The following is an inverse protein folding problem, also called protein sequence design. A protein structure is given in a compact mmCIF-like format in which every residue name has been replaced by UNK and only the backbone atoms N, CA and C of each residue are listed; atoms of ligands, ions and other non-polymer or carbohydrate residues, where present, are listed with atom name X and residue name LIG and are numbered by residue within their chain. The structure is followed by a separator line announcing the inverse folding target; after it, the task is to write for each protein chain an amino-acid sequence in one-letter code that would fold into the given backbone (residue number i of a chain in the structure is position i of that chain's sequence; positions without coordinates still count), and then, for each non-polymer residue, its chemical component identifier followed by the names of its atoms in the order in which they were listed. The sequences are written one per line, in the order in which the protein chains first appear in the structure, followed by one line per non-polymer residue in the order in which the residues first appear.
data_IF_104920116116
#
_entry.id   IF_104920116116
#
_cell.length_a   1.000
_cell.length_b   1.000
_cell.length_c   1.000
_cell.angle_alpha   90.00
_cell.angle_beta   90.00
_cell.angle_gamma   90.00
#
_symmetry.space_group_name_H-M   'P 1'
#
loop_
_entity.id
_entity.type
_entity.pdbx_description
1 polymer ?
#
# COMPACT_ATOMS: atom_id res chain seq x y z
N UNK A 1 40.93 -0.14 11.20
CA UNK A 1 39.45 -1.25 10.81
C UNK A 1 39.61 -2.34 9.83
N UNK A 2 38.71 -2.95 10.07
CA UNK A 2 38.92 -4.16 8.97
C UNK A 2 38.53 -3.82 7.71
N UNK A 3 37.56 -2.60 7.54
CA UNK A 3 37.20 -2.26 5.87
C UNK A 3 37.40 -0.62 5.69
N UNK A 4 38.06 -0.19 4.66
CA UNK A 4 37.96 0.90 4.17
C UNK A 4 36.69 1.98 4.34
N UNK A 5 36.66 3.30 4.68
CA UNK A 5 35.87 4.23 4.08
C UNK A 5 34.90 4.21 2.94
N UNK A 6 35.86 3.86 2.25
CA UNK A 6 35.35 3.55 0.87
C UNK A 6 34.53 2.36 0.12
N UNK A 7 35.07 1.00 0.93
CA UNK A 7 34.39 0.05 1.07
C UNK A 7 32.63 0.50 1.92
N UNK A 8 32.83 1.32 2.85
CA UNK A 8 31.76 1.56 3.52
C UNK A 8 30.99 2.27 2.24
N UNK A 9 31.36 3.27 2.17
CA UNK A 9 30.16 4.05 1.38
C UNK A 9 29.70 3.34 -0.03
N UNK A 10 30.48 2.15 -0.72
CA UNK A 10 30.43 1.88 -2.03
C UNK A 10 29.04 1.01 -1.49
N UNK A 11 29.14 0.44 -0.48
CA UNK A 11 27.97 -0.85 0.32
C UNK A 11 26.58 -0.06 0.49
N UNK A 12 26.46 1.26 0.73
CA UNK A 12 25.68 2.34 1.65
C UNK A 12 25.44 2.53 -0.09
N UNK A 13 26.20 2.60 -1.51
CA UNK A 13 25.78 3.26 -2.76
C UNK A 13 24.54 1.92 -3.35
N UNK A 14 25.13 0.98 -3.33
CA UNK A 14 24.58 -0.46 -3.80
C UNK A 14 23.30 -0.63 -3.07
N UNK A 15 23.15 -0.20 -1.85
CA UNK A 15 21.78 -0.38 -0.89
C UNK A 15 20.98 0.44 -1.25
N UNK A 16 20.99 1.60 -1.32
CA UNK A 16 20.21 2.92 -2.04
C UNK A 16 19.95 2.34 -3.50
N UNK A 17 20.55 1.61 -4.43
CA UNK A 17 19.97 1.81 -6.34
C UNK A 17 19.23 0.13 -5.51
N UNK A 18 18.82 -0.11 -4.70
CA UNK A 18 17.53 -0.98 -4.18
C UNK A 18 18.08 -2.19 -4.12
N UNK A 19 19.68 -2.89 -4.29
CA UNK A 19 19.99 -4.12 -3.18
C UNK A 19 19.64 -4.45 -1.85
N UNK A 20 19.05 -5.63 -1.94
CA UNK A 20 19.25 -6.17 -0.56
C UNK A 20 20.55 -6.20 0.27
N UNK A 21 19.95 -6.08 1.48
CA UNK A 21 21.65 -6.25 2.25
C UNK A 21 22.57 -7.80 2.06
N UNK A 22 21.69 -8.55 2.05
CA UNK A 22 22.21 -9.76 1.63
C UNK A 22 23.05 -10.10 -0.16
N UNK A 23 22.19 -9.23 -0.80
CA UNK A 23 23.52 -9.04 -2.07
C UNK A 23 24.21 -8.06 -2.00
N UNK A 24 24.24 -6.96 -1.32
CA UNK A 24 25.52 -5.74 -0.83
C UNK A 24 26.72 -6.97 -0.48
N UNK A 25 26.15 -7.94 0.49
CA UNK A 25 27.18 -8.43 1.56
C UNK A 25 28.26 -9.37 0.07
N UNK A 26 27.62 -10.16 -0.13
CA UNK A 26 28.05 -10.59 -1.45
C UNK A 26 28.76 -9.98 -2.24
N UNK A 27 28.68 -8.72 -2.85
CA UNK A 27 29.49 -8.41 -3.80
C UNK A 27 30.42 -7.42 -3.15
N UNK A 28 30.54 -6.87 -1.86
CA UNK A 28 31.21 -6.26 -1.25
C UNK A 28 32.30 -6.83 -0.48
N UNK A 29 32.32 -8.40 -0.09
CA UNK A 29 32.98 -9.37 0.42
C UNK A 29 32.89 -9.24 2.05
N UNK A 30 31.75 -8.89 2.55
CA UNK A 30 31.51 -8.17 3.94
C UNK A 30 30.57 -8.75 4.72
N UNK A 31 30.62 -9.52 5.92
CA UNK A 31 29.23 -9.85 6.45
C UNK A 31 28.12 -9.33 6.37
N UNK A 32 26.78 -9.85 6.06
CA UNK A 32 25.51 -9.25 6.18
C UNK A 32 25.39 -8.10 7.22
N UNK A 33 25.32 -8.84 8.69
CA UNK A 33 25.24 -7.72 9.73
C UNK A 33 25.93 -6.69 9.36
N UNK A 34 27.27 -7.02 9.32
CA UNK A 34 27.96 -5.46 8.99
C UNK A 34 27.52 -4.54 8.18
N UNK A 35 27.06 -5.21 6.91
CA UNK A 35 26.29 -4.22 6.11
C UNK A 35 25.08 -4.02 6.65
N UNK A 36 23.88 -4.51 7.29
CA UNK A 36 23.07 -3.67 7.85
C UNK A 36 23.15 -2.97 9.02
N UNK A 37 24.66 -3.33 9.67
CA UNK A 37 24.97 -1.84 10.81
C UNK A 37 25.81 -0.97 9.73
N UNK A 38 26.17 -0.76 9.15
CA UNK A 38 26.67 0.47 8.41
C UNK A 38 25.48 1.31 7.61
N UNK A 39 24.21 0.55 7.01
CA UNK A 39 23.05 1.24 6.41
C UNK A 39 22.33 1.33 7.65
N UNK A 40 22.10 1.24 8.71
CA UNK A 40 21.30 1.47 10.26
C UNK A 40 21.92 3.05 9.93
N UNK A 41 23.29 2.67 10.48
CA UNK A 41 24.17 4.28 10.80
C UNK A 41 24.31 5.25 9.79
N UNK A 42 23.69 4.85 8.35
CA UNK A 42 23.66 5.52 7.24
C UNK A 42 21.75 6.63 7.13
N UNK A 43 21.24 5.52 7.68
CA UNK A 43 19.60 5.52 7.81
C UNK A 43 19.39 6.18 9.12
N UNK A 44 20.17 6.60 9.91
CA UNK A 44 20.00 7.68 11.00
C UNK A 44 20.69 9.19 10.78
N UNK A 45 21.24 9.08 9.65
CA UNK A 45 22.13 9.86 8.85
C UNK A 45 21.06 11.01 7.77
N UNK A 46 20.43 9.75 7.04
CA UNK A 46 19.90 10.23 5.92
C UNK A 46 18.08 10.27 6.63
N UNK A 47 17.75 11.10 6.95
CA UNK A 47 16.62 10.75 7.99
C UNK A 47 14.94 10.92 7.14
N UNK A 48 14.56 9.65 6.87
CA UNK A 48 13.30 9.34 6.57
C UNK A 48 13.11 9.18 5.27
N UNK A 49 12.62 7.52 4.51
CA UNK A 49 12.55 7.39 2.97
C UNK A 49 11.99 8.84 2.20
N UNK A 50 12.95 8.74 1.10
CA UNK A 50 12.06 9.69 0.41
C UNK A 50 10.62 10.11 0.36
N UNK A 51 9.66 11.05 -0.13
CA UNK A 51 8.30 10.84 0.23
C UNK A 51 8.43 11.85 -1.07
N UNK A 52 7.17 11.46 -1.99
CA UNK A 52 7.06 12.29 -2.74
C UNK A 52 5.78 12.89 -3.02
N UNK A 53 4.76 14.10 -3.18
CA UNK A 53 3.28 14.58 -2.61
C UNK A 53 3.36 15.46 -3.90
N UNK A 54 1.51 15.52 -4.07
CA UNK A 54 1.42 16.20 -5.23
C UNK A 54 0.50 17.13 -4.41
N UNK A 55 0.16 18.42 -5.12
CA UNK A 55 -0.47 19.55 -4.24
C UNK A 55 -1.48 19.79 -5.22
N UNK A 56 -3.11 19.97 -5.12
CA UNK A 56 -3.86 20.78 -5.80
C UNK A 56 -4.72 20.66 -5.00
N UNK A 57 -5.38 22.27 -5.44
CA UNK A 57 -5.59 23.66 -4.52
C UNK A 57 -6.97 24.15 -5.19
N UNK A 58 -7.78 23.32 -5.79
CA UNK A 58 -8.89 24.04 -7.01
C UNK A 58 -10.12 24.15 -5.43
N UNK A 59 -10.30 24.93 -5.16
CA UNK A 59 -11.68 25.25 -5.15
C UNK A 59 -13.21 24.16 -5.86
N UNK A 60 -13.46 24.83 -6.91
CA UNK A 60 -14.26 23.75 -7.47
C UNK A 60 -14.37 22.63 -7.64
N UNK A 61 -12.94 22.03 -7.65
CA UNK A 61 -12.00 20.39 -7.02
C UNK A 61 -13.08 19.79 -5.65
N UNK A 62 -12.51 20.72 -4.61
CA UNK A 62 -12.61 20.14 -3.28
C UNK A 62 -14.62 20.09 -3.15
N UNK A 63 -14.99 21.43 -3.68
CA UNK A 63 -16.26 21.79 -3.18
C UNK A 63 -17.26 20.06 -4.20
N UNK A 64 -16.40 19.59 -5.64
CA UNK A 64 -17.06 18.96 -6.27
C UNK A 64 -16.94 17.80 -5.53
N UNK A 65 -15.70 17.37 -4.79
CA UNK A 65 -15.44 16.46 -4.59
C UNK A 65 -16.40 15.81 -3.23
N UNK A 66 -16.79 17.14 -2.31
CA UNK A 66 -17.56 16.94 -0.76
C UNK A 66 -18.41 16.39 -0.98
N UNK A 67 -19.11 16.74 -2.19
CA UNK A 67 -20.39 15.83 -2.91
C UNK A 67 -20.50 14.48 -2.88
N UNK A 68 -19.54 14.01 -2.95
CA UNK A 68 -19.23 12.43 -2.73
C UNK A 68 -18.05 12.23 -1.49
N UNK A 69 -18.35 12.75 -0.30
CA UNK A 69 -17.98 12.60 0.57
C UNK A 69 -16.44 13.13 0.80
N UNK A 70 -15.55 12.79 0.33
CA UNK A 70 -14.43 13.32 0.25
C UNK A 70 -14.01 14.94 0.86
N UNK A 71 -14.26 14.99 2.19
CA UNK A 71 -14.08 15.99 3.31
C UNK A 71 -12.75 15.86 4.25
N UNK A 72 -12.20 17.02 4.45
CA UNK A 72 -11.24 17.20 5.39
C UNK A 72 -11.33 16.70 6.96
N UNK A 73 -9.93 15.90 6.85
CA UNK A 73 -9.99 15.03 8.25
C UNK A 73 -10.86 13.73 8.57
N UNK A 74 -11.28 13.37 7.15
CA UNK A 74 -12.21 12.41 7.06
C UNK A 74 -11.42 10.79 7.77
N UNK A 75 -10.52 10.92 7.99
CA UNK A 75 -9.67 9.44 8.57
C UNK A 75 -10.55 9.01 9.80
N UNK A 76 -11.17 7.75 9.46
CA UNK A 76 -11.63 6.80 10.05
C UNK A 76 -13.69 7.57 9.94
N UNK A 77 -13.77 8.59 9.44
CA UNK A 77 -15.09 8.83 8.86
C UNK A 77 -15.31 8.78 7.51
N UNK A 78 -14.46 8.26 6.55
CA UNK A 78 -14.34 7.66 5.37
C UNK A 78 -16.32 6.89 4.87
N UNK A 79 -16.57 7.49 3.72
CA UNK A 79 -17.64 6.85 3.23
C UNK A 79 -17.52 6.18 1.71
N UNK A 80 -18.65 4.98 1.87
CA UNK A 80 -19.00 4.80 -0.01
C UNK A 80 -19.75 5.46 -0.67
N UNK A 81 -19.80 6.54 -1.47
CA UNK A 81 -20.46 7.10 -1.84
C UNK A 81 -21.50 7.25 -2.54
N UNK A 82 -22.77 7.00 -2.04
CA UNK A 82 -24.54 6.82 -2.35
C UNK A 82 -24.46 6.94 -3.53
N UNK A 83 -23.69 8.11 -4.24
CA UNK A 83 -24.21 8.98 -5.68
C UNK A 83 -23.47 8.48 -6.77
N UNK A 84 -22.81 7.20 -6.34
CA UNK A 84 -21.49 7.21 -7.94
C UNK A 84 -22.37 6.59 -8.57
N UNK A 85 -21.97 6.44 -10.05
CA UNK A 85 -22.62 5.85 -11.14
C UNK A 85 -21.83 4.35 -11.10
N UNK A 86 -22.98 3.33 -11.48
CA UNK A 86 -22.23 1.76 -11.24
C UNK A 86 -21.28 1.62 -11.76
N UNK A 87 -21.16 2.30 -13.16
CA UNK A 87 -19.62 1.75 -14.17
C UNK A 87 -18.68 2.08 -13.35
N UNK A 88 -18.15 3.28 -12.29
CA UNK A 88 -17.72 3.64 -11.88
C UNK A 88 -17.58 3.22 -9.94
N UNK A 89 -18.60 2.41 -9.50
CA UNK A 89 -18.13 1.65 -8.76
C UNK A 89 -16.62 0.56 -8.45
N UNK A 90 -16.82 -0.25 -9.56
CA UNK A 90 -14.88 -0.41 -9.48
C UNK A 90 -13.96 -0.29 -9.67
N UNK A 91 -14.21 1.17 -10.17
CA UNK A 91 -12.78 2.59 -10.24
C UNK A 91 -12.49 2.83 -8.69
N UNK A 92 -13.98 3.41 -8.34
CA UNK A 92 -13.71 3.90 -6.75
C UNK A 92 -12.88 2.86 -5.89
N UNK A 93 -13.49 1.69 -5.62
CA UNK A 93 -13.15 0.71 -4.91
C UNK A 93 -11.57 0.12 -5.21
N UNK A 94 -10.88 0.37 -6.71
CA UNK A 94 -9.64 0.31 -7.35
C UNK A 94 -9.01 1.70 -6.73
N UNK A 95 -9.38 2.77 -6.52
CA UNK A 95 -8.82 3.96 -5.89
C UNK A 95 -8.72 3.58 -4.44
N UNK A 96 -9.20 2.95 -4.04
CA UNK A 96 -9.15 3.16 -2.13
C UNK A 96 -8.40 1.57 -2.09
N UNK A 97 -8.37 0.89 -2.81
CA UNK A 97 -7.54 -0.40 -2.71
C UNK A 97 -5.71 0.25 -2.82
N UNK A 98 -5.71 1.02 -3.70
CA UNK A 98 -4.25 1.04 -4.68
C UNK A 98 -3.86 2.41 -3.55
N UNK A 99 -5.10 2.96 -3.03
CA UNK A 99 -4.25 4.11 -1.79
C UNK A 99 -4.30 3.28 -0.48
N UNK A 100 -4.95 2.62 -0.14
CA UNK A 100 -5.18 2.63 1.95
C UNK A 100 -5.12 1.15 1.91
N UNK A 101 -5.84 0.36 0.47
CA UNK A 101 -5.67 -1.15 0.70
C UNK A 101 -4.29 -2.09 1.20
N UNK A 102 -4.95 -3.18 1.55
CA UNK A 102 -3.98 -3.85 2.46
C UNK A 102 -3.34 -5.34 1.90
N UNK A 103 -1.90 -5.30 1.73
CA UNK A 103 -1.36 -6.38 0.67
C UNK A 103 -0.44 -7.55 2.01
N UNK A 104 -0.68 -8.66 2.52
CA UNK A 104 0.24 -9.73 2.71
C UNK A 104 0.82 -10.52 2.41
N UNK A 105 1.93 -10.29 1.56
CA UNK A 105 2.70 -11.01 0.49
C UNK A 105 3.47 -12.24 1.08
N UNK A 106 3.64 -12.13 2.61
CA UNK A 106 4.03 -13.56 3.26
C UNK A 106 2.95 -14.34 3.72
N UNK A 107 1.39 -13.81 3.60
CA UNK A 107 0.37 -15.08 3.85
C UNK A 107 -0.32 -15.02 2.47
N UNK A 108 -0.16 -14.65 1.93
CA UNK A 108 -0.77 -14.25 0.55
C UNK A 108 -2.22 -14.08 0.60
N UNK A 109 -2.19 -12.95 1.27
CA UNK A 109 -3.79 -11.95 1.81
C UNK A 109 -3.88 -10.64 1.40
N UNK A 110 -5.15 -10.31 0.87
CA UNK A 110 -5.19 -8.56 0.62
C UNK A 110 -6.98 -8.28 1.45
N UNK A 111 -6.95 -6.82 1.43
CA UNK A 111 -8.22 -6.36 1.97
C UNK A 111 -8.21 -4.84 1.97
N UNK A 112 -8.79 -4.82 3.12
CA UNK A 112 -9.20 -3.06 2.90
C UNK A 112 -9.32 -3.01 4.48
N UNK A 113 -9.10 -1.48 4.65
CA UNK A 113 -9.21 -0.56 6.04
C UNK A 113 -9.71 0.52 5.51
N UNK A 114 -10.54 1.28 6.93
CA UNK A 114 -10.74 2.08 7.03
C UNK A 114 -11.86 2.66 7.47
N UNK A 115 -12.83 3.45 7.61
CA UNK A 115 -13.95 3.31 8.31
C UNK A 115 -15.03 2.37 8.31
N UNK A 116 -15.95 2.03 9.75
CA UNK A 116 -16.94 1.18 9.17
C UNK A 116 -17.97 1.35 8.33
N UNK A 117 -17.79 1.99 7.84
CA UNK A 117 -18.73 2.26 6.51
C UNK A 117 -18.34 1.96 5.06
N UNK A 118 -16.98 2.70 5.06
CA UNK A 118 -16.41 2.48 3.74
C UNK A 118 -16.06 0.53 3.94
N UNK A 119 -16.11 -0.08 4.76
CA UNK A 119 -15.24 -1.33 4.75
C UNK A 119 -16.34 -2.24 4.48
N UNK A 120 -17.95 -1.88 4.99
CA UNK A 120 -18.93 -2.81 5.04
C UNK A 120 -19.73 -2.25 4.10
N UNK A 121 -19.48 -1.25 3.13
CA UNK A 121 -20.08 -1.30 1.58
C UNK A 121 -18.98 -1.76 0.76
N UNK A 122 -18.28 -1.99 0.66
CA UNK A 122 -17.12 -2.69 0.28
C UNK A 122 -17.26 -4.34 0.17
N UNK A 123 -17.43 -4.62 1.05
CA UNK A 123 -17.85 -6.10 1.34
C UNK A 123 -19.49 -6.24 0.58
N UNK A 124 -19.77 -5.57 1.06
CA UNK A 124 -21.58 -5.45 0.00
C UNK A 124 -21.34 -5.85 -1.36
N UNK A 125 -20.45 -4.95 -2.21
CA UNK A 125 -20.41 -4.34 -3.57
C UNK A 125 -19.63 -5.88 -3.79
N UNK A 126 -18.67 -5.94 -3.05
CA UNK A 126 -17.74 -7.26 -3.49
C UNK A 126 -18.86 -8.95 -3.52
N UNK A 127 -19.86 -8.58 -2.85
CA UNK A 127 -20.30 -9.89 -2.64
C UNK A 127 -19.53 -10.75 -0.90
N UNK A 128 -19.30 -10.19 -0.36
CA UNK A 128 -18.56 -10.96 0.36
C UNK A 128 -19.25 -11.12 2.29
N UNK A 129 -20.01 -10.85 2.21
CA UNK A 129 -20.30 -11.37 3.33
C UNK A 129 -19.90 -12.09 4.30
N UNK A 130 -19.17 -13.29 3.91
CA UNK A 130 -18.15 -14.37 4.17
C UNK A 130 -16.84 -13.91 5.22
N UNK A 131 -16.72 -12.63 4.65
CA UNK A 131 -14.98 -12.18 5.50
C UNK A 131 -15.83 -11.47 6.89
N UNK A 132 -14.94 -11.53 7.64
CA UNK A 132 -15.36 -11.19 9.39
C UNK A 132 -14.24 -9.66 9.12
N UNK A 133 -15.15 -8.69 9.70
CA UNK A 133 -14.51 -7.34 9.55
C UNK A 133 -13.73 -7.34 11.50
N UNK A 134 -12.55 -6.69 11.26
CA UNK A 134 -11.84 -6.51 12.79
C UNK A 134 -11.72 -5.16 12.95
N UNK A 135 -11.39 -4.86 14.09
CA UNK A 135 -11.37 -3.72 14.76
C UNK A 135 -9.84 -3.19 14.81
N UNK A 136 -9.29 -2.38 14.49
CA UNK A 136 -8.41 -1.68 14.78
C UNK A 136 -7.70 -1.18 16.23
N UNK A 137 -6.81 -0.83 16.29
CA UNK A 137 -6.22 0.01 17.61
C UNK A 137 -6.83 0.95 17.60
N UNK A 138 -7.17 1.89 16.27
CA UNK A 138 -7.54 3.10 16.53
C UNK A 138 -8.91 2.99 16.12
N UNK A 139 -9.31 3.95 17.12
CA UNK A 139 -10.77 4.55 16.82
C UNK A 139 -11.78 4.98 15.59
N UNK A 140 -12.65 3.92 15.47
CA UNK A 140 -13.07 4.24 14.34
C UNK A 140 -12.62 3.38 12.71
N UNK A 141 -11.28 2.89 12.78
CA UNK A 141 -11.27 2.07 12.00
C UNK A 141 -10.60 0.58 12.07
N UNK A 142 -11.63 -0.18 10.96
CA UNK A 142 -11.48 -1.67 10.84
C UNK A 142 -10.90 -1.55 9.60
N UNK A 143 -10.87 -3.36 9.37
CA UNK A 143 -10.32 -3.68 7.94
C UNK A 143 -11.00 -5.47 8.19
N UNK A 144 -10.69 -6.01 6.97
CA UNK A 144 -10.88 -7.25 6.43
C UNK A 144 -10.01 -7.78 5.88
N UNK A 145 -9.46 -8.69 5.95
CA UNK A 145 -8.70 -9.55 4.70
C UNK A 145 -8.88 -11.04 4.34
N UNK A 146 -9.31 -11.43 3.23
CA UNK A 146 -9.02 -12.35 2.70
C UNK A 146 -8.29 -13.33 2.39
N UNK A 147 -8.15 -14.26 2.03
CA UNK A 147 -6.80 -15.31 1.70
C UNK A 147 -6.69 -14.95 0.20
N UNK A 148 -5.80 -16.34 -0.47
CA UNK A 148 -5.82 -16.32 -1.82
C UNK A 148 -6.45 -15.94 -2.52
N UNK A 149 -7.21 -17.33 -2.24
CA UNK A 149 -8.90 -17.15 -3.49
C UNK A 149 -9.50 -16.27 -3.24
N UNK A 150 -9.49 -14.76 -2.50
CA UNK A 150 -10.51 -13.60 -2.43
C UNK A 150 -9.60 -12.83 -3.39
N UNK A 151 -7.80 -12.70 -2.82
CA UNK A 151 -6.92 -12.14 -3.37
C UNK A 151 -6.69 -11.79 -5.22
N UNK A 152 -7.33 -13.35 -5.61
CA UNK A 152 -7.32 -13.48 -6.88
C UNK A 152 -8.50 -12.46 -7.61
N UNK A 153 -9.63 -13.26 -7.13
CA UNK A 153 -10.55 -12.58 -7.62
C UNK A 153 -10.92 -11.14 -7.01
N UNK A 154 -10.64 -10.59 -6.47
CA UNK A 154 -10.17 -9.51 -6.15
C UNK A 154 -9.40 -8.57 -7.19
N UNK A 155 -7.48 -9.20 -7.34
CA UNK A 155 -7.42 -8.74 -8.63
C UNK A 155 -8.02 -8.86 -9.57
N UNK A 156 -8.56 -9.35 -10.33
CA UNK A 156 -9.33 -9.66 -11.42
C UNK A 156 -11.06 -8.64 -11.54
N UNK A 157 -11.13 -8.37 -10.74
CA UNK A 157 -12.30 -7.52 -10.47
C UNK A 157 -11.60 -6.29 -10.65
N UNK A 158 -10.58 -5.83 -9.69
CA UNK A 158 -10.15 -4.43 -9.90
C UNK A 158 -9.86 -3.88 -11.18
N UNK A 159 -8.51 -5.19 -11.70
CA UNK A 159 -7.34 -4.64 -12.88
C UNK A 159 -7.78 -5.11 -14.05
N UNK A 160 -8.60 -5.98 -14.73
CA UNK A 160 -8.97 -6.49 -15.14
C UNK A 160 -9.39 -5.21 -16.29
N UNK A 161 -8.93 -5.14 -17.41
CA UNK A 161 -8.99 -4.07 -18.41
C UNK A 161 -8.67 -2.47 -17.93
N UNK A 162 -8.42 -1.92 -16.75
CA UNK A 162 -7.96 -1.29 -16.00
C UNK A 162 -7.12 -0.31 -17.08
N UNK A 163 -6.85 1.16 -16.83
CA UNK A 163 -5.94 1.79 -17.84
C UNK A 163 -4.96 2.43 -16.61
N UNK A 164 -5.84 2.57 -15.72
CA UNK A 164 -5.37 3.35 -14.39
C UNK A 164 -5.31 2.77 -13.01
N UNK A 165 -3.81 2.75 -12.60
CA UNK A 165 -3.49 2.00 -11.30
C UNK A 165 -2.12 2.31 -10.43
N UNK A 166 -2.00 2.30 -9.14
CA UNK A 166 -0.61 2.13 -9.07
C UNK A 166 -0.04 1.20 -9.07
N UNK A 167 0.94 0.88 -9.88
CA UNK A 167 1.93 -0.13 -10.30
C UNK A 167 2.18 -0.61 -8.88
N UNK A 168 2.95 -0.57 -7.78
CA UNK A 168 3.34 -0.67 -6.99
C UNK A 168 2.24 -1.51 -6.12
N UNK A 169 0.83 -1.03 -5.67
CA UNK A 169 0.10 -2.32 -5.65
C UNK A 169 -0.41 -3.48 -6.67
N UNK A 170 -0.36 -3.22 -7.65
CA UNK A 170 -0.99 -4.48 -8.98
C UNK A 170 0.53 -5.37 -9.03
N UNK A 171 1.64 -4.58 -8.74
CA UNK A 171 2.79 -5.76 -8.89
C UNK A 171 2.50 -6.65 -7.48
N UNK A 172 1.93 -5.96 -6.03
CA UNK A 172 1.96 -7.02 -4.61
C UNK A 172 0.94 -7.98 -4.75
N UNK A 173 0.07 -7.62 -5.66
CA UNK A 173 -1.12 -8.23 -5.68
C UNK A 173 -1.17 -9.61 -6.36
N UNK A 174 -0.54 -9.16 -7.57
CA UNK A 174 -0.17 -10.17 -8.89
C UNK A 174 1.03 -11.36 -8.12
N UNK A 175 1.56 -11.02 -7.38
CA UNK A 175 2.45 -11.42 -6.75
C UNK A 175 1.67 -12.74 -5.83
N UNK A 176 0.88 -11.93 -5.16
CA UNK A 176 0.01 -12.92 -4.16
C UNK A 176 -0.73 -13.70 -4.85
N UNK A 177 -1.42 -13.42 -6.05
CA UNK A 177 -2.29 -14.57 -6.92
C UNK A 177 -1.30 -15.52 -7.49
N UNK A 178 0.47 -15.68 -8.08
CA UNK A 178 0.95 -16.18 -8.31
C UNK A 178 1.44 -17.06 -7.19
N UNK A 179 1.17 -17.00 -6.02
CA UNK A 179 2.18 -17.81 -5.05
C UNK A 179 1.06 -18.27 -3.89
#
# INVERSE_FOLDING_TARGET
MKYSVETKKKAIEYYLVGYSAQKVACLIGANEATIRKWINEAKMKCGKNPSYYVSLTSRHMCESLSNYGIVPQKTGFEIFPDNIPKVYIRDFIRGVFDGDGITDIRRFRSGFVGSNNLVNRILVELNRCDLSIFNTKSKNICYFLGGKKFSRELFEYMYNDSTLYLKRKYERMKYICNN
#
